data_IF_170232326843
#
_entry.id   IF_170232326843
#
_cell.length_a   1.000
_cell.length_b   1.000
_cell.length_c   1.000
_cell.angle_alpha   90.00
_cell.angle_beta   90.00
_cell.angle_gamma   90.00
#
_symmetry.space_group_name_H-M   'P 1'
#
loop_
_entity.id
_entity.type
_entity.pdbx_description
1 polymer ?
#
# COMPACT_ATOMS: atom_id res chain seq x y z
N UNK A 1 15.31 17.51 -42.89
CA UNK A 1 14.34 16.46 -42.05
C UNK A 1 14.99 15.28 -41.87
N UNK A 2 15.29 15.44 -40.66
CA UNK A 2 15.99 13.80 -40.40
C UNK A 2 15.71 13.80 -38.58
N UNK A 3 14.62 12.90 -38.75
CA UNK A 3 14.51 12.25 -36.73
C UNK A 3 15.71 11.93 -36.09
N UNK A 4 15.27 12.95 -34.91
CA UNK A 4 15.57 11.75 -33.53
C UNK A 4 15.60 12.97 -32.45
N UNK A 5 14.37 12.84 -31.45
CA UNK A 5 14.08 12.97 -30.37
C UNK A 5 14.09 11.43 -29.03
N UNK A 6 15.70 11.27 -29.43
CA UNK A 6 15.47 10.26 -28.57
C UNK A 6 15.66 10.35 -27.09
N UNK A 7 14.75 10.05 -27.02
CA UNK A 7 14.21 8.96 -25.25
C UNK A 7 15.71 9.59 -24.34
N UNK A 8 15.26 11.07 -23.69
CA UNK A 8 16.21 11.42 -22.84
C UNK A 8 15.33 11.34 -21.10
N UNK A 9 14.57 10.37 -20.81
CA UNK A 9 14.20 10.12 -19.29
C UNK A 9 15.06 8.99 -18.92
N UNK A 10 16.07 9.48 -18.54
CA UNK A 10 17.50 8.87 -17.76
C UNK A 10 16.68 8.63 -16.33
N UNK A 11 15.64 7.30 -16.52
CA UNK A 11 15.34 6.48 -15.14
C UNK A 11 16.68 5.72 -14.46
N UNK A 12 17.27 6.89 -13.51
CA UNK A 12 18.06 6.66 -12.36
C UNK A 12 17.13 6.24 -11.54
N UNK A 13 16.66 4.62 -11.91
CA UNK A 13 16.26 3.64 -11.05
C UNK A 13 17.33 3.35 -10.20
N UNK A 14 17.83 4.37 -9.31
CA UNK A 14 18.66 4.50 -7.71
C UNK A 14 17.27 3.48 -7.00
N UNK A 15 18.69 2.97 -6.21
CA UNK A 15 18.01 1.71 -5.47
C UNK A 15 17.25 2.26 -4.44
N UNK A 16 16.10 2.37 -4.58
CA UNK A 16 15.19 2.98 -3.41
C UNK A 16 15.10 2.04 -2.72
N UNK A 17 15.86 1.74 -1.61
CA UNK A 17 15.23 0.47 -0.30
C UNK A 17 14.21 0.28 -0.39
N UNK A 18 13.77 -1.15 -0.77
CA UNK A 18 12.49 -1.73 -0.64
C UNK A 18 11.95 -2.10 0.41
N UNK A 19 12.63 -1.00 1.84
CA UNK A 19 11.74 -1.49 2.71
C UNK A 19 11.99 -0.05 3.73
N UNK A 20 11.04 1.14 3.84
CA UNK A 20 11.39 2.36 4.04
C UNK A 20 10.64 2.38 5.40
N UNK A 21 12.25 2.88 5.99
CA UNK A 21 11.68 2.84 8.31
C UNK A 21 10.99 3.41 7.65
N UNK A 22 10.06 3.21 9.42
CA UNK A 22 9.08 4.19 10.10
C UNK A 22 9.10 5.35 10.09
N UNK A 23 10.49 5.62 10.50
CA UNK A 23 11.43 7.14 10.93
C UNK A 23 11.61 7.65 9.58
N UNK A 24 11.69 7.31 8.36
CA UNK A 24 11.58 8.01 7.14
C UNK A 24 10.39 7.96 6.28
N UNK A 25 9.64 7.33 6.58
CA UNK A 25 8.42 7.79 6.27
C UNK A 25 7.34 8.85 7.47
N UNK A 26 7.54 8.72 8.71
CA UNK A 26 7.77 10.00 9.81
C UNK A 26 7.92 10.74 8.64
N UNK A 27 9.60 11.05 8.72
CA UNK A 27 10.52 12.31 8.49
C UNK A 27 9.79 13.26 6.87
N UNK A 28 9.36 12.27 6.33
CA UNK A 28 8.78 12.38 5.04
C UNK A 28 7.51 13.10 5.04
N UNK A 29 6.35 12.48 5.69
CA UNK A 29 5.34 13.16 6.05
C UNK A 29 5.22 14.47 6.72
N UNK A 30 5.83 14.90 7.99
CA UNK A 30 6.15 15.89 8.51
C UNK A 30 7.14 16.89 7.42
N UNK A 31 7.92 16.81 6.82
CA UNK A 31 8.36 17.52 5.83
C UNK A 31 7.22 18.12 4.40
N UNK A 32 6.50 17.06 4.37
CA UNK A 32 5.42 17.21 3.33
C UNK A 32 4.37 18.37 4.18
N UNK A 33 3.86 18.23 5.82
CA UNK A 33 3.62 19.02 5.67
C UNK A 33 4.04 20.67 6.04
N UNK A 34 5.28 20.74 6.35
CA UNK A 34 5.81 22.06 6.57
C UNK A 34 6.37 22.88 5.59
N UNK A 35 5.84 21.82 4.06
CA UNK A 35 6.30 22.43 2.62
C UNK A 35 5.37 23.28 2.50
N UNK A 36 4.29 22.89 2.89
CA UNK A 36 2.90 23.41 2.35
C UNK A 36 1.95 22.56 1.51
N UNK A 37 2.29 21.27 1.63
CA UNK A 37 1.83 19.92 0.94
C UNK A 37 2.16 20.23 -0.66
N UNK A 38 3.77 20.42 -0.67
CA UNK A 38 4.23 20.30 -2.19
C UNK A 38 5.11 18.74 -1.96
N UNK A 39 4.55 18.07 -2.73
CA UNK A 39 5.82 16.90 -3.14
C UNK A 39 6.86 17.14 -3.71
N UNK A 40 7.03 18.01 -4.42
CA UNK A 40 8.52 18.11 -5.76
C UNK A 40 9.31 19.03 -4.45
N UNK A 41 8.98 19.41 -3.49
CA UNK A 41 10.00 20.15 -2.41
C UNK A 41 10.68 18.84 -1.34
N UNK A 42 9.38 18.06 -1.05
CA UNK A 42 9.92 16.47 -0.99
C UNK A 42 10.56 15.28 -1.12
N UNK A 43 10.16 15.34 -2.62
CA UNK A 43 11.66 14.39 -3.34
C UNK A 43 12.69 14.79 -3.60
N UNK A 44 12.36 16.42 -3.41
CA UNK A 44 14.44 16.77 -3.94
C UNK A 44 14.87 16.90 -2.88
N UNK A 45 15.01 17.03 -2.01
CA UNK A 45 15.58 17.06 -0.71
C UNK A 45 15.66 15.64 0.12
N UNK A 46 14.67 14.72 0.05
CA UNK A 46 15.14 13.74 0.52
C UNK A 46 15.58 12.41 -0.04
N UNK A 47 15.69 13.06 -1.95
CA UNK A 47 15.89 11.84 -2.80
C UNK A 47 15.13 10.36 -3.07
N UNK A 48 14.50 10.16 -1.98
CA UNK A 48 13.66 8.89 -1.37
C UNK A 48 12.19 9.38 -1.12
N UNK A 49 10.93 9.10 -1.21
CA UNK A 49 10.63 8.24 -2.24
C UNK A 49 9.80 8.71 -2.85
N UNK A 50 9.45 7.89 -4.18
CA UNK A 50 8.53 8.16 -5.13
C UNK A 50 7.51 9.06 -4.88
N UNK A 51 7.08 10.20 -6.20
CA UNK A 51 5.99 10.95 -5.84
C UNK A 51 5.35 10.03 -5.86
N UNK A 52 4.84 8.89 -6.35
CA UNK A 52 3.29 8.14 -5.63
C UNK A 52 3.01 7.43 -4.37
N UNK A 53 4.34 6.86 -3.99
CA UNK A 53 4.67 6.23 -2.52
C UNK A 53 4.17 7.72 -1.67
N UNK A 54 4.65 8.81 -2.10
CA UNK A 54 4.72 9.35 -1.24
C UNK A 54 2.97 10.34 -0.88
N UNK A 55 2.09 10.38 -1.85
CA UNK A 55 0.71 10.03 -1.64
C UNK A 55 0.41 9.05 -1.54
N UNK A 56 0.89 7.94 -1.29
CA UNK A 56 -0.23 6.78 -0.98
C UNK A 56 0.30 6.85 0.60
N UNK A 57 0.93 7.31 1.28
CA UNK A 57 1.30 7.36 2.48
C UNK A 57 1.07 8.62 3.49
N UNK A 58 0.50 9.88 2.42
CA UNK A 58 -0.21 10.74 3.03
C UNK A 58 -1.97 10.29 3.29
N UNK A 59 -2.06 9.95 1.60
CA UNK A 59 -3.68 9.15 1.97
C UNK A 59 -3.57 8.61 3.04
N UNK A 60 -2.86 7.62 3.31
CA UNK A 60 -2.77 6.35 4.51
C UNK A 60 -2.71 7.09 5.47
N UNK A 61 -2.01 7.48 5.90
CA UNK A 61 -2.12 8.76 6.99
C UNK A 61 -3.29 9.87 7.45
N UNK A 62 -3.79 9.98 6.16
CA UNK A 62 -4.83 10.65 6.72
C UNK A 62 -6.30 10.42 6.42
N UNK A 63 -6.65 8.65 6.32
CA UNK A 63 -7.34 7.72 6.34
C UNK A 63 -7.42 7.03 8.22
N UNK A 64 -6.11 6.50 7.90
CA UNK A 64 -5.74 5.63 9.80
C UNK A 64 -5.37 6.94 10.75
N UNK A 65 -5.36 8.13 10.66
CA UNK A 65 -4.17 9.00 11.35
C UNK A 65 -3.03 8.29 11.63
N UNK A 66 -2.18 7.36 10.79
CA UNK A 66 -0.85 6.79 11.74
C UNK A 66 -0.31 6.52 10.06
N UNK A 67 1.33 6.60 10.96
CA UNK A 67 2.48 6.58 9.80
C UNK A 67 2.35 5.13 9.28
N UNK A 68 2.05 5.12 7.69
CA UNK A 68 1.84 3.60 7.37
C UNK A 68 2.98 2.62 7.33
N UNK A 69 3.09 1.70 7.89
CA UNK A 69 3.61 0.56 8.51
C UNK A 69 3.66 -0.45 7.54
N UNK A 70 5.10 -0.52 7.17
CA UNK A 70 5.45 -1.45 6.03
C UNK A 70 5.02 -3.04 6.65
N UNK A 71 3.80 -3.65 5.17
CA UNK A 71 3.16 -4.75 5.75
C UNK A 71 1.83 -4.67 6.27
N UNK A 72 1.13 -3.47 5.88
CA UNK A 72 -0.34 -3.58 5.89
C UNK A 72 -0.94 -4.07 4.77
N UNK A 73 -0.53 -4.77 4.39
CA UNK A 73 -1.62 -6.02 3.39
C UNK A 73 -2.92 -5.24 3.90
N UNK A 74 -3.60 -4.78 3.30
CA UNK A 74 -5.00 -4.11 3.52
C UNK A 74 -5.42 -5.68 3.42
N UNK A 75 -5.73 -6.59 4.52
CA UNK A 75 -6.19 -7.62 4.88
C UNK A 75 -7.55 -7.47 4.45
N UNK A 76 -8.09 -7.59 3.53
CA UNK A 76 -9.46 -7.72 2.89
C UNK A 76 -10.40 -8.73 3.46
N UNK A 77 -10.27 -8.36 4.46
CA UNK A 77 -11.03 -9.50 5.86
C UNK A 77 -11.00 -9.10 6.83
N UNK A 78 -12.68 -8.75 7.59
CA UNK A 78 -12.27 -7.61 8.48
C UNK A 78 -12.63 -8.97 9.43
N UNK A 79 -12.58 -9.14 10.91
CA UNK A 79 -12.92 -10.10 11.81
C UNK A 79 -14.33 -10.99 11.84
N UNK A 80 -15.09 -10.05 11.52
CA UNK A 80 -16.89 -10.59 11.17
C UNK A 80 -16.60 -10.96 10.36
N UNK A 81 -15.83 -10.82 8.85
CA UNK A 81 -16.34 -11.52 7.79
C UNK A 81 -15.56 -12.93 8.05
N UNK A 82 -14.37 -13.00 8.80
CA UNK A 82 -13.83 -14.76 9.29
C UNK A 82 -14.49 -14.93 9.86
N UNK A 83 -15.53 -14.53 11.06
CA UNK A 83 -16.87 -15.03 11.76
C UNK A 83 -17.40 -15.89 10.83
N UNK A 84 -18.08 -14.81 9.92
CA UNK A 84 -19.05 -15.75 9.18
C UNK A 84 -19.04 -16.48 7.74
N UNK A 85 -17.34 -16.65 7.59
CA UNK A 85 -17.33 -17.59 7.02
C UNK A 85 -16.88 -19.33 7.40
N UNK A 86 -16.19 -19.06 8.88
CA UNK A 86 -16.41 -20.14 9.61
C UNK A 86 -18.06 -20.70 10.02
N UNK A 87 -18.74 -20.04 10.61
CA UNK A 87 -20.19 -20.33 11.05
C UNK A 87 -20.82 -20.86 9.88
N UNK A 88 -20.44 -20.65 8.45
CA UNK A 88 -21.21 -20.94 7.11
C UNK A 88 -20.33 -22.27 7.00
N UNK A 89 -19.32 -22.58 7.23
CA UNK A 89 -18.68 -23.64 7.08
C UNK A 89 -19.09 -24.87 8.14
N UNK A 90 -19.17 -24.34 9.23
CA UNK A 90 -19.44 -25.07 10.40
C UNK A 90 -21.10 -25.29 9.98
N UNK A 91 -22.19 -24.81 9.63
CA UNK A 91 -23.54 -24.95 9.39
C UNK A 91 -23.64 -25.85 7.99
N UNK A 92 -23.17 -25.77 6.77
CA UNK A 92 -22.93 -26.45 5.35
C UNK A 92 -22.16 -27.61 5.51
N UNK A 93 -21.86 -28.47 6.26
CA UNK A 93 -21.04 -29.32 6.02
C UNK A 93 -20.07 -29.68 5.67
N UNK A 94 -18.93 -28.31 6.27
CA UNK A 94 -17.49 -28.49 6.12
C UNK A 94 -17.12 -28.03 4.69
N UNK A 95 -17.53 -27.94 3.52
CA UNK A 95 -16.69 -27.58 2.48
C UNK A 95 -16.35 -26.00 1.41
N UNK A 96 -15.35 -26.51 1.86
CA UNK A 96 -14.73 -25.13 0.95
C UNK A 96 -14.90 -24.35 -0.03
N UNK A 97 -15.08 -24.91 -0.58
CA UNK A 97 -15.40 -24.43 -2.32
C UNK A 97 -17.42 -23.99 -1.97
N UNK A 98 -17.55 -24.35 -1.20
CA UNK A 98 -19.05 -23.90 -1.39
C UNK A 98 -19.26 -22.59 -0.26
N UNK A 99 -18.42 -22.25 0.90
CA UNK A 99 -18.28 -21.20 1.44
C UNK A 99 -17.62 -20.05 0.81
N UNK A 100 -16.14 -20.32 -0.21
CA UNK A 100 -15.78 -19.64 -0.99
C UNK A 100 -16.60 -19.21 -2.02
N UNK A 101 -17.52 -19.81 -2.71
CA UNK A 101 -18.74 -19.25 -4.10
C UNK A 101 -19.69 -18.57 -3.32
N UNK A 102 -20.03 -18.86 -1.93
CA UNK A 102 -21.01 -18.04 -1.03
C UNK A 102 -20.75 -16.61 -0.81
N UNK A 103 -18.97 -16.90 -0.21
CA UNK A 103 -18.57 -15.71 0.30
C UNK A 103 -17.28 -14.85 0.02
N UNK A 104 -16.99 -15.59 -1.77
CA UNK A 104 -15.42 -14.50 -2.14
C UNK A 104 -14.24 -14.50 -0.90
N UNK A 105 -14.32 -15.57 -0.31
CA UNK A 105 -13.11 -15.38 0.39
C UNK A 105 -11.84 -15.92 0.14
N UNK A 106 -10.81 -14.90 -0.11
CA UNK A 106 -9.44 -15.73 -0.84
C UNK A 106 -8.72 -16.72 -0.06
N UNK A 107 -8.73 -17.95 0.28
CA UNK A 107 -7.48 -18.41 0.82
C UNK A 107 -8.64 -20.02 1.23
N UNK A 108 -7.59 -21.00 0.86
CA UNK A 108 -8.44 -22.62 1.62
C UNK A 108 -7.22 -23.03 2.82
N UNK A 109 -6.12 -21.63 2.80
CA UNK A 109 -5.35 -22.45 4.00
C UNK A 109 -5.61 -20.87 5.34
N UNK A 110 -6.63 -20.55 5.74
CA UNK A 110 -7.35 -19.65 6.40
C UNK A 110 -8.82 -20.55 7.58
N UNK A 111 -8.98 -21.48 6.93
CA UNK A 111 -10.19 -21.80 7.62
C UNK A 111 -10.00 -23.63 8.33
#
# INVERSE_FOLDING_TARGET
MRVATQICTEQTYTEAPLVFSYKDKKKAIDLYYHYGRKITAVTGELTYPDKHTLHNWIKEYETLGTVPQDGHSKNSYTDGHKCAAIDHYRSHGRCIVFTHRRLSFPSKELL
#
